data_IF_482300060656
#
_entry.id   IF_482300060656
#
_cell.length_a   1.000
_cell.length_b   1.000
_cell.length_c   1.000
_cell.angle_alpha   90.00
_cell.angle_beta   90.00
_cell.angle_gamma   90.00
#
_symmetry.space_group_name_H-M   'P 1'
#
loop_
_entity.id
_entity.type
_entity.pdbx_description
1 polymer ?
#
# COMPACT_ATOMS: atom_id res chain seq x y z
N UNK A 1 8.80 4.95 9.83
CA UNK A 1 7.48 4.36 9.52
C UNK A 1 7.97 3.94 8.18
N UNK A 2 7.69 2.61 7.38
CA UNK A 2 8.45 2.41 6.21
C UNK A 2 7.31 2.62 5.25
N UNK A 3 7.27 3.05 4.24
CA UNK A 3 6.51 3.70 3.02
C UNK A 3 5.88 2.34 2.52
N UNK A 4 4.84 1.57 3.12
CA UNK A 4 4.38 0.54 2.52
C UNK A 4 4.00 0.54 1.23
N UNK A 5 3.12 1.72 0.68
CA UNK A 5 3.22 1.83 -0.32
C UNK A 5 4.40 1.78 -1.61
N UNK A 6 5.30 2.63 -0.96
CA UNK A 6 6.53 2.39 -2.15
C UNK A 6 7.18 1.24 -2.45
N UNK A 7 7.04 0.34 -1.11
CA UNK A 7 7.49 -1.33 -1.45
C UNK A 7 6.41 -2.07 -2.31
N UNK A 8 5.14 -2.03 -2.10
CA UNK A 8 4.27 -2.52 -3.22
C UNK A 8 4.31 -2.06 -4.29
N UNK A 9 4.95 -0.60 -5.19
CA UNK A 9 5.19 -0.15 -5.99
C UNK A 9 6.17 -0.38 -7.39
N UNK A 10 7.23 -0.64 -6.18
CA UNK A 10 8.70 -1.10 -7.12
C UNK A 10 8.96 -2.33 -6.96
N UNK A 11 8.73 -3.38 -6.39
CA UNK A 11 9.45 -4.58 -6.07
C UNK A 11 8.88 -5.83 -7.40
N UNK A 12 10.43 -6.20 -7.85
CA UNK A 12 10.07 -7.05 -9.17
C UNK A 12 9.87 -8.53 -8.58
N UNK A 13 9.43 -9.86 -8.84
CA UNK A 13 8.79 -10.40 -8.20
C UNK A 13 10.76 -11.66 -8.65
N UNK A 14 11.13 -11.82 -7.36
CA UNK A 14 12.84 -12.40 -7.24
C UNK A 14 11.92 -14.26 -7.40
N UNK A 15 12.97 -15.17 -7.87
CA UNK A 15 12.33 -16.34 -8.38
C UNK A 15 12.78 -17.48 -6.88
N UNK A 16 12.84 -16.87 -5.69
CA UNK A 16 13.09 -17.95 -4.67
C UNK A 16 11.56 -18.56 -3.96
N UNK A 17 12.39 -19.44 -3.51
CA UNK A 17 10.93 -19.97 -2.45
C UNK A 17 10.34 -19.09 -1.94
N UNK A 18 9.23 -18.98 -1.72
CA UNK A 18 8.15 -17.27 -1.22
C UNK A 18 8.58 -17.44 0.59
N UNK A 19 9.48 -16.77 0.70
CA UNK A 19 9.74 -16.27 2.40
C UNK A 19 8.82 -15.80 2.53
N UNK A 20 8.72 -15.42 4.02
CA UNK A 20 7.49 -14.77 5.03
C UNK A 20 7.37 -13.46 4.19
N UNK A 21 8.48 -12.59 3.98
CA UNK A 21 8.25 -11.12 3.26
C UNK A 21 7.80 -11.54 1.99
N UNK A 22 8.08 -12.20 1.22
CA UNK A 22 7.55 -12.40 0.00
C UNK A 22 5.72 -13.17 0.01
N UNK A 23 5.39 -13.76 0.56
CA UNK A 23 3.98 -13.79 0.94
C UNK A 23 3.31 -13.32 1.84
N UNK A 24 3.92 -11.96 2.43
CA UNK A 24 3.50 -10.80 3.14
C UNK A 24 2.85 -10.12 2.06
N UNK A 25 4.09 -9.31 1.20
CA UNK A 25 4.17 -8.66 0.39
C UNK A 25 3.33 -8.81 -0.99
N UNK A 26 2.57 -10.65 -1.27
CA UNK A 26 1.77 -10.95 -2.45
C UNK A 26 0.93 -10.33 -1.58
N UNK A 27 -0.10 -11.34 -0.60
CA UNK A 27 -1.03 -10.77 0.01
C UNK A 27 -0.94 -9.15 0.33
N UNK A 28 -0.69 -8.26 0.50
CA UNK A 28 -0.63 -6.63 0.98
C UNK A 28 -0.76 -5.90 -0.51
N UNK A 29 -0.43 -6.62 -1.56
CA UNK A 29 -0.24 -6.39 -2.70
C UNK A 29 -2.05 -6.98 -3.58
N UNK A 30 -2.28 -7.75 -3.14
CA UNK A 30 -3.52 -8.48 -3.92
C UNK A 30 -5.40 -7.21 -3.15
N UNK A 31 -4.54 -7.39 -1.93
CA UNK A 31 -5.79 -6.07 -1.29
C UNK A 31 -5.64 -4.67 -1.68
N UNK A 32 -4.15 -4.21 -1.67
CA UNK A 32 -4.08 -2.85 -2.35
C UNK A 32 -5.20 -1.82 -3.14
N UNK A 33 -5.25 -2.34 -3.95
CA UNK A 33 -6.45 -1.78 -4.98
C UNK A 33 -7.93 -1.66 -4.46
N UNK A 34 -8.47 -3.28 -3.14
CA UNK A 34 -9.39 -2.72 -2.54
C UNK A 34 -9.29 -1.72 -1.46
N UNK A 35 -7.67 -1.74 -0.66
CA UNK A 35 -7.71 -0.71 0.06
C UNK A 35 -7.62 0.88 -0.43
N UNK A 36 -7.09 0.92 -1.90
CA UNK A 36 -7.26 2.60 -2.55
C UNK A 36 -8.77 2.62 -3.13
N UNK A 37 -9.26 1.96 -3.07
CA UNK A 37 -10.87 2.54 -3.71
C UNK A 37 -12.01 2.71 -2.49
N UNK A 38 -11.89 1.71 -1.56
CA UNK A 38 -12.51 1.61 -0.25
C UNK A 38 -12.84 3.45 0.79
N UNK A 39 -11.38 2.90 1.09
CA UNK A 39 -10.50 3.88 2.21
C UNK A 39 -10.21 5.71 1.55
N UNK A 40 -9.83 5.82 0.50
CA UNK A 40 -9.81 6.66 -0.04
C UNK A 40 -10.60 7.99 -0.91
N UNK A 41 -10.93 9.30 -0.62
CA UNK A 41 -11.63 9.48 -1.36
C UNK A 41 -11.72 10.33 -2.79
N UNK A 42 -12.49 10.11 -3.57
CA UNK A 42 -12.18 10.66 -5.11
C UNK A 42 -10.46 11.42 -5.46
N UNK A 43 -10.30 12.41 -4.92
CA UNK A 43 -9.61 13.39 -4.99
C UNK A 43 -8.26 12.97 -4.09
N UNK A 44 -8.29 12.54 -3.11
CA UNK A 44 -7.25 11.58 -2.52
C UNK A 44 -6.55 10.50 -3.27
N UNK A 45 -7.42 9.63 -4.17
CA UNK A 45 -7.26 8.57 -4.99
C UNK A 45 -6.37 8.94 -5.96
N UNK A 46 -7.13 10.36 -6.92
CA UNK A 46 -6.49 11.33 -7.59
C UNK A 46 -5.23 11.55 -7.71
N UNK A 47 -4.82 12.55 -6.69
CA UNK A 47 -3.71 12.71 -6.46
C UNK A 47 -2.55 11.99 -6.35
N UNK A 48 -3.09 10.77 -5.57
CA UNK A 48 -2.16 9.72 -4.84
C UNK A 48 -1.28 8.89 -5.98
N UNK A 49 -2.43 8.80 -6.94
CA UNK A 49 -1.93 8.31 -8.19
C UNK A 49 -1.67 9.12 -9.20
N UNK A 50 -1.39 10.32 -9.49
CA UNK A 50 -0.66 11.51 -9.87
C UNK A 50 0.57 11.23 -9.52
N UNK A 51 0.87 11.56 -8.22
CA UNK A 51 1.86 11.27 -7.61
C UNK A 51 3.19 10.11 -7.48
N UNK A 52 2.62 9.02 -7.64
CA UNK A 52 2.96 7.90 -7.24
C UNK A 52 2.99 6.94 -9.03
N UNK A 53 1.99 7.12 -9.66
CA UNK A 53 1.75 6.34 -10.87
C UNK A 53 2.20 7.33 -12.33
N UNK A 54 1.77 8.25 -12.14
CA UNK A 54 2.07 9.36 -13.23
C UNK A 54 3.83 9.81 -13.07
N UNK A 55 3.86 10.20 -12.06
CA UNK A 55 5.25 10.44 -11.38
C UNK A 55 5.28 12.05 -11.27
N UNK A 56 4.45 12.38 -11.14
CA UNK A 56 3.90 14.05 -11.27
C UNK A 56 4.53 14.84 -9.95
N UNK A 57 5.33 15.65 -10.22
CA UNK A 57 5.01 16.71 -9.34
C UNK A 57 4.23 17.69 -8.16
N UNK A 58 3.72 17.77 -6.89
CA UNK A 58 2.98 18.29 -6.45
C UNK A 58 2.24 19.60 -7.03
N UNK A 59 3.23 20.32 -7.87
CA UNK A 59 2.74 21.78 -7.98
C UNK A 59 2.58 21.25 -9.86
N UNK A 60 3.11 20.13 -10.22
CA UNK A 60 1.89 20.07 -11.62
C UNK A 60 1.00 19.30 -11.31
N UNK A 61 0.73 18.84 -10.18
CA UNK A 61 -0.97 18.19 -9.49
C UNK A 61 -2.04 19.30 -9.51
N UNK A 62 -1.18 20.38 -8.82
CA UNK A 62 -1.92 21.53 -8.55
C UNK A 62 -2.48 22.39 -9.04
N UNK A 63 -1.70 22.70 -10.33
CA UNK A 63 -2.11 23.28 -12.03
C UNK A 63 -3.13 22.70 -12.28
N UNK A 64 -2.98 21.26 -12.15
CA UNK A 64 -3.89 20.29 -13.65
C UNK A 64 -5.28 20.31 -12.17
N UNK A 65 -5.30 20.56 -11.55
CA UNK A 65 -6.26 20.25 -10.77
C UNK A 65 -6.96 21.38 -10.04
N UNK A 66 -6.36 22.72 -10.62
CA UNK A 66 -7.00 23.83 -10.20
C UNK A 66 -6.88 24.10 -8.31
N UNK A 67 -6.31 23.54 -8.25
CA UNK A 67 -5.61 23.37 -6.23
C UNK A 67 -4.51 24.13 -5.85
N UNK A 68 -4.13 24.60 -4.56
CA UNK A 68 -2.67 24.87 -4.33
C UNK A 68 -2.23 23.33 -3.83
N UNK A 69 -0.65 23.95 -3.76
CA UNK A 69 0.25 22.80 -3.46
C UNK A 69 -0.58 22.56 -2.20
N UNK A 70 -0.27 23.16 -1.24
CA UNK A 70 -0.15 22.60 0.18
C UNK A 70 -1.89 21.40 0.37
N UNK A 71 -2.54 22.06 -0.43
CA UNK A 71 -3.83 21.52 -1.22
C UNK A 71 -3.55 19.78 -1.55
N UNK A 72 -2.83 19.95 -2.23
CA UNK A 72 -2.71 18.66 -3.19
C UNK A 72 -1.66 17.61 -1.74
N UNK A 73 -0.73 18.38 -1.31
CA UNK A 73 0.17 17.85 -0.02
C UNK A 73 -0.53 16.98 0.93
N UNK A 74 -1.58 17.76 1.30
CA UNK A 74 -2.85 17.19 2.34
C UNK A 74 -3.37 15.95 1.98
N UNK A 75 -3.91 16.18 0.47
CA UNK A 75 -4.25 15.03 -0.26
C UNK A 75 -3.62 14.10 0.10
N UNK A 76 -2.33 14.25 -0.61
CA UNK A 76 -1.12 12.32 -0.84
C UNK A 76 -1.07 12.26 0.61
N UNK A 77 -0.80 13.29 1.56
CA UNK A 77 -0.51 12.77 2.70
C UNK A 77 -2.05 11.91 3.85
N UNK A 78 -3.02 12.69 3.66
CA UNK A 78 -4.05 12.08 3.90
C UNK A 78 -4.35 10.66 3.26
N UNK A 79 -4.35 10.53 2.22
CA UNK A 79 -4.18 9.08 1.56
C UNK A 79 -3.30 7.99 1.64
N UNK A 80 -1.68 8.07 1.89
CA UNK A 80 -0.77 7.49 2.58
C UNK A 80 -1.12 7.16 4.13
N UNK A 81 -1.64 7.99 4.79
CA UNK A 81 -2.42 7.75 6.27
C UNK A 81 -3.22 6.60 6.28
N UNK A 82 -4.25 6.72 5.55
CA UNK A 82 -4.82 5.91 5.25
C UNK A 82 -4.81 4.19 4.85
N UNK A 83 -4.24 4.74 3.63
CA UNK A 83 -3.55 3.35 3.07
C UNK A 83 -2.79 2.41 4.31
N UNK A 84 -1.70 2.84 4.52
CA UNK A 84 -0.50 2.34 5.41
C UNK A 84 -1.65 2.26 6.72
N UNK A 85 -2.67 2.79 7.52
CA UNK A 85 -3.23 2.12 8.81
C UNK A 85 -4.01 0.82 8.27
N UNK A 86 -4.84 0.30 6.98
CA UNK A 86 -5.50 -0.45 6.92
C UNK A 86 -4.08 -1.89 6.72
N UNK A 87 -2.95 -1.32 5.72
CA UNK A 87 -2.30 -2.07 5.20
C UNK A 87 -1.25 -2.93 6.19
N UNK A 88 -1.35 -2.06 7.26
CA UNK A 88 -0.21 -2.53 8.37
C UNK A 88 -1.32 -3.46 8.93
N UNK A 89 -2.57 -3.56 9.71
CA UNK A 89 -3.50 -4.64 9.73
C UNK A 89 -3.13 -5.82 9.35
N UNK A 90 -3.73 -5.60 8.04
CA UNK A 90 -3.63 -6.49 6.81
C UNK A 90 -2.37 -7.59 6.95
N UNK A 91 -1.09 -6.49 7.14
CA UNK A 91 0.19 -7.16 7.44
C UNK A 91 0.35 -8.17 8.77
N UNK A 92 -0.49 -7.52 9.66
CA UNK A 92 -0.49 -8.49 11.15
C UNK A 92 -1.22 -9.21 10.89
N UNK A 93 -2.37 -9.53 10.56
CA UNK A 93 -3.30 -10.84 10.36
C UNK A 93 -2.39 -11.70 9.13
N UNK A 94 -1.62 -11.14 8.23
CA UNK A 94 -0.81 -12.52 7.41
C UNK A 94 0.41 -12.84 8.48
N UNK A 95 1.07 -12.41 8.93
CA UNK A 95 1.59 -12.88 9.93
C UNK A 95 0.98 -13.45 11.01
N UNK A 96 0.41 -13.64 11.63
CA UNK A 96 -0.51 -14.31 12.72
C UNK A 96 -1.30 -15.65 11.79
N UNK A 97 -1.83 -15.55 10.70
CA UNK A 97 -2.38 -17.09 9.87
C UNK A 97 -0.85 -17.81 9.38
N UNK A 98 0.16 -16.86 9.13
CA UNK A 98 1.21 -17.70 8.95
C UNK A 98 1.90 -18.51 10.18
N UNK A 99 1.78 -17.57 11.19
CA UNK A 99 2.62 -18.78 12.57
C UNK A 99 1.37 -19.65 12.77
N UNK A 100 -0.22 -19.43 12.96
CA UNK A 100 -0.80 -20.71 13.31
C UNK A 100 -0.44 -21.38 11.85
N UNK A 101 -0.62 -21.36 10.63
CA UNK A 101 -0.35 -22.35 9.49
C UNK A 101 1.20 -23.30 10.11
N UNK A 102 1.99 -22.75 10.40
CA UNK A 102 3.57 -23.32 10.43
C UNK A 102 3.60 -23.96 12.07
N UNK A 103 2.91 -23.65 12.75
CA UNK A 103 2.37 -24.61 14.10
C UNK A 103 1.55 -25.65 13.77
N UNK A 104 0.42 -25.42 13.12
CA UNK A 104 -0.42 -26.50 12.45
C UNK A 104 0.97 -27.85 12.02
N UNK A 105 1.68 -27.44 10.99
CA UNK A 105 2.46 -28.33 9.86
C UNK A 105 3.53 -28.80 10.90
N UNK A 106 4.11 -28.38 11.77
CA UNK A 106 5.44 -28.84 12.94
C UNK A 106 4.47 -29.63 13.68
N UNK A 107 3.52 -29.78 13.85
CA UNK A 107 2.45 -30.23 15.09
C UNK A 107 2.24 -31.50 14.20
N UNK A 108 2.13 -31.86 12.42
CA UNK A 108 1.27 -32.63 12.26
C UNK A 108 0.01 -33.21 12.24
N UNK A 109 -0.45 -31.22 12.10
CA UNK A 109 -2.20 -31.48 11.35
C UNK A 109 -2.43 -31.47 10.21
#
# INVERSE_FOLDING_TARGET
MTDMIENCCFASPSQTEPDTQTITRRALLTVLPMVLEQELSPRQRTCLRAFYVDGKSQTEIARRLGLSQATVSYHIHAAKAAANRLLHYCQIAVAKANDCWLEAENNGL
#
